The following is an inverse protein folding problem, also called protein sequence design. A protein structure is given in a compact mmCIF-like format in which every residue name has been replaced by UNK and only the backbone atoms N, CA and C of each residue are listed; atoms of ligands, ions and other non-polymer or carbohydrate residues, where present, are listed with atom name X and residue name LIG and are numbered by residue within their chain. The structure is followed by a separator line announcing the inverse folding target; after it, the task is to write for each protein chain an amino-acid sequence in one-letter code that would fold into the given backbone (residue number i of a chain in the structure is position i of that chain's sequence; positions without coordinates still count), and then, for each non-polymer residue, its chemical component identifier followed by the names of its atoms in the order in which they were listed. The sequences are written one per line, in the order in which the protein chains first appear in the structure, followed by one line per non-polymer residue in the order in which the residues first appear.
data_IF_795630073258
#
_entry.id   IF_795630073258
#
_cell.length_a   1.000
_cell.length_b   1.000
_cell.length_c   1.000
_cell.angle_alpha   90.00
_cell.angle_beta   90.00
_cell.angle_gamma   90.00
#
_symmetry.space_group_name_H-M   'P 1'
#
loop_
_entity.id
_entity.type
_entity.pdbx_description
1 polymer ?
#
# COMPACT_ATOMS: atom_id res chain seq x y z
N UNK A 1 -21.93 -6.34 16.74
CA UNK A 1 -21.56 -6.02 15.33
C UNK A 1 -20.97 -4.54 14.48
N UNK A 2 -20.03 -4.31 15.21
CA UNK A 2 -19.52 -2.91 14.85
C UNK A 2 -18.62 -3.23 13.80
N UNK A 3 -18.50 -3.00 12.63
CA UNK A 3 -17.46 -2.75 11.37
C UNK A 3 -17.73 -1.63 11.10
N UNK A 4 -16.48 -0.68 12.27
CA UNK A 4 -15.88 0.68 11.55
C UNK A 4 -15.38 0.85 10.42
N UNK A 5 -15.91 0.89 9.75
CA UNK A 5 -15.34 1.72 7.96
C UNK A 5 -14.63 2.66 8.79
N UNK A 6 -13.01 2.60 8.87
CA UNK A 6 -12.05 3.88 8.78
C UNK A 6 -11.95 3.82 7.63
N UNK A 7 -12.30 5.28 7.42
CA UNK A 7 -11.93 5.99 6.12
C UNK A 7 -12.06 5.09 4.57
N UNK A 8 -13.62 5.72 3.62
CA UNK A 8 -13.37 5.38 2.28
C UNK A 8 -12.32 6.84 1.67
N UNK A 9 -11.22 6.44 1.30
CA UNK A 9 -10.74 7.91 0.86
C UNK A 9 -10.93 8.04 -0.64
N UNK A 10 -11.52 8.60 -1.63
CA UNK A 10 -11.62 8.99 -2.51
C UNK A 10 -11.60 10.64 -2.60
N UNK A 11 -11.03 11.40 -2.58
CA UNK A 11 -10.52 12.94 -3.05
C UNK A 11 -9.15 13.32 -3.59
N UNK A 12 -7.98 12.50 -2.95
CA UNK A 12 -7.14 13.00 -2.97
C UNK A 12 -6.27 12.25 -4.65
N UNK A 13 -5.82 13.13 -5.72
CA UNK A 13 -5.39 12.78 -7.13
C UNK A 13 -3.50 12.40 -6.42
N UNK A 14 -3.78 11.23 -5.09
CA UNK A 14 -2.03 10.81 -4.48
C UNK A 14 -2.36 9.18 -4.85
N UNK A 15 -0.99 8.64 -4.39
CA UNK A 15 -1.06 6.81 -4.72
C UNK A 15 -0.56 6.87 -3.00
N UNK A 16 -0.76 5.54 -2.57
CA UNK A 16 -0.44 4.89 -1.56
C UNK A 16 0.58 4.07 -1.96
N UNK A 17 2.07 3.38 -0.99
CA UNK A 17 1.95 2.58 -0.95
C UNK A 17 1.86 1.74 0.16
N UNK A 18 1.03 0.41 -0.51
CA UNK A 18 0.32 0.02 0.51
C UNK A 18 1.39 -1.42 1.25
N UNK A 19 1.13 -1.88 2.47
CA UNK A 19 2.30 -2.95 2.93
C UNK A 19 1.32 -3.85 3.47
N UNK A 20 0.58 -5.02 3.55
CA UNK A 20 -0.04 -5.78 4.11
C UNK A 20 0.76 -6.96 4.38
N UNK A 21 0.01 -7.60 5.46
CA UNK A 21 0.47 -8.80 6.24
C UNK A 21 0.18 -9.81 5.15
N UNK A 22 1.30 -10.20 4.41
CA UNK A 22 0.55 -11.76 3.41
C UNK A 22 -0.22 -12.92 3.54
N UNK A 23 -0.21 -13.24 5.13
CA UNK A 23 -0.95 -14.42 5.41
C UNK A 23 -2.21 -14.26 6.02
N UNK A 24 -2.80 -12.89 6.14
CA UNK A 24 -3.42 -12.02 6.79
C UNK A 24 -4.24 -11.32 5.78
N UNK A 25 -4.60 -11.33 4.52
CA UNK A 25 -4.92 -9.78 3.85
C UNK A 25 -6.35 -9.48 3.71
N UNK A 26 -7.29 -10.26 4.79
CA UNK A 26 -8.73 -9.73 5.12
C UNK A 26 -8.30 -8.69 6.24
N UNK A 27 -7.39 -8.83 7.19
CA UNK A 27 -7.36 -7.79 8.26
C UNK A 27 -6.92 -6.50 7.62
N UNK A 28 -6.67 -6.12 6.25
CA UNK A 28 -6.16 -5.19 6.02
C UNK A 28 -4.83 -4.63 6.20
N UNK A 29 -4.40 -3.91 5.77
CA UNK A 29 -2.84 -3.29 5.39
C UNK A 29 -2.09 -3.41 7.33
N UNK A 30 -1.07 -3.62 7.41
CA UNK A 30 -0.28 -2.99 8.31
C UNK A 30 0.47 -1.88 8.45
N UNK A 31 0.61 -1.22 7.04
CA UNK A 31 1.24 0.30 6.84
C UNK A 31 0.59 0.60 5.35
N UNK A 32 0.10 2.25 5.46
CA UNK A 32 0.50 3.05 4.71
C UNK A 32 1.30 4.17 4.10
N UNK A 33 1.72 4.47 2.91
CA UNK A 33 2.31 5.33 3.34
C UNK A 33 2.03 6.11 1.86
N UNK A 34 1.58 7.38 2.34
CA UNK A 34 1.06 8.20 1.02
C UNK A 34 2.44 9.06 0.49
N UNK A 35 1.93 9.13 -0.65
CA UNK A 35 2.92 9.72 -2.07
C UNK A 35 2.49 10.74 -1.86
N UNK A 36 3.95 12.01 -2.25
CA UNK A 36 3.48 13.22 -2.48
C UNK A 36 2.63 13.74 -3.74
N UNK A 37 1.93 12.70 -4.60
CA UNK A 37 1.72 12.78 -5.71
C UNK A 37 1.20 11.63 -6.53
N UNK A 38 0.25 11.06 -7.12
CA UNK A 38 0.08 10.24 -8.23
C UNK A 38 1.22 9.45 -9.09
N UNK A 39 1.31 8.47 -8.81
CA UNK A 39 2.08 7.17 -9.74
C UNK A 39 0.99 7.14 -10.85
N UNK A 40 1.32 7.27 -12.61
CA UNK A 40 0.88 6.70 -13.46
C UNK A 40 0.54 5.33 -13.37
N UNK A 41 -0.23 4.52 -14.35
CA UNK A 41 -0.28 3.12 -14.66
C UNK A 41 1.33 2.32 -14.95
N UNK A 42 1.63 1.65 -13.78
CA UNK A 42 3.43 0.64 -14.24
C UNK A 42 2.80 -0.26 -14.88
N UNK A 43 3.94 -1.31 -14.55
CA UNK A 43 4.20 -2.55 -15.21
C UNK A 43 4.94 -3.42 -13.76
N UNK A 44 6.12 -3.65 -14.10
CA UNK A 44 6.25 -4.93 -12.71
C UNK A 44 6.87 -3.61 -12.18
N UNK A 45 7.38 -4.61 -10.77
CA UNK A 45 8.47 -4.03 -9.89
C UNK A 45 8.97 -4.82 -8.89
N UNK A 46 9.94 -5.01 -9.00
CA UNK A 46 10.93 -5.98 -7.80
C UNK A 46 11.20 -5.23 -6.38
N UNK A 47 11.50 -6.16 -5.22
CA UNK A 47 11.79 -6.27 -4.47
C UNK A 47 12.92 -6.45 -3.72
N UNK A 48 14.36 -5.57 -3.38
CA UNK A 48 15.59 -6.35 -3.79
C UNK A 48 16.00 -6.09 -1.68
N UNK A 49 16.24 -6.96 -1.16
CA UNK A 49 16.97 -6.60 0.53
C UNK A 49 18.15 -5.49 0.00
N UNK A 50 18.17 -4.95 0.96
CA UNK A 50 19.27 -3.80 0.85
C UNK A 50 20.51 -4.54 0.75
N UNK A 51 20.81 -5.94 1.65
CA UNK A 51 22.45 -6.85 1.60
C UNK A 51 22.04 -7.62 -0.05
N UNK A 52 21.67 -7.24 -1.06
CA UNK A 52 21.53 -7.97 -1.70
C UNK A 52 22.58 -7.93 -2.24
N UNK A 53 23.64 -9.12 -3.09
CA UNK A 53 24.97 -8.76 -3.34
C UNK A 53 24.68 -8.73 -5.87
N UNK A 54 24.07 -7.85 -5.94
CA UNK A 54 23.51 -7.61 -7.12
C UNK A 54 24.29 -6.27 -7.58
#
# INVERSE_FOLDING_TARGET
MTHQQGLSPGADDISEIVVPNAQELHKGPVARVRMRRRVPFGFHGLWVPENSEF
#
